data_IF_406753745362
#
_entry.id   IF_406753745362
#
_cell.length_a   1.000
_cell.length_b   1.000
_cell.length_c   1.000
_cell.angle_alpha   90.00
_cell.angle_beta   90.00
_cell.angle_gamma   90.00
#
_symmetry.space_group_name_H-M   'P 1'
#
loop_
_entity.id
_entity.type
_entity.pdbx_description
1 polymer ?
#
# COMPACT_ATOMS: atom_id res chain seq x y z
N UNK A 1 49.64 -40.09 2.38
CA UNK A 1 50.72 -40.73 2.91
C UNK A 1 50.93 -40.58 4.59
N UNK A 2 50.87 -41.94 5.35
CA UNK A 2 50.76 -42.12 6.55
C UNK A 2 52.64 -42.38 6.97
N UNK A 3 52.72 -41.84 7.85
CA UNK A 3 53.75 -41.90 8.29
C UNK A 3 53.82 -42.66 9.56
N UNK A 4 55.00 -43.07 9.97
CA UNK A 4 55.47 -44.49 10.69
C UNK A 4 54.41 -44.62 12.77
N UNK A 5 54.17 -43.37 12.72
CA UNK A 5 53.46 -42.61 13.97
C UNK A 5 51.99 -42.99 14.09
N UNK A 6 51.25 -43.63 12.92
CA UNK A 6 50.40 -43.56 12.76
C UNK A 6 48.70 -42.21 12.79
N UNK A 7 49.22 -41.04 12.38
CA UNK A 7 48.92 -40.19 12.63
C UNK A 7 48.63 -39.31 10.85
N UNK A 8 47.62 -39.89 10.36
CA UNK A 8 47.07 -39.38 9.20
C UNK A 8 47.33 -37.95 8.93
N UNK A 9 48.46 -37.26 8.78
CA UNK A 9 48.67 -35.83 8.13
C UNK A 9 48.01 -35.96 6.91
N UNK A 10 47.37 -34.67 6.75
CA UNK A 10 47.52 -34.21 5.22
C UNK A 10 48.53 -34.19 4.68
N UNK A 11 49.01 -34.13 3.82
CA UNK A 11 50.26 -34.02 3.07
C UNK A 11 49.89 -32.39 2.41
N UNK A 12 49.59 -31.35 2.70
CA UNK A 12 49.41 -30.54 2.07
C UNK A 12 50.40 -29.56 1.32
N UNK A 13 51.84 -29.80 2.16
CA UNK A 13 52.51 -30.10 1.12
C UNK A 13 53.28 -30.29 -0.18
N UNK A 14 52.20 -31.56 -0.68
CA UNK A 14 52.35 -32.03 -2.08
C UNK A 14 51.12 -31.38 -2.56
N UNK A 15 50.36 -30.41 -2.28
CA UNK A 15 48.77 -29.83 -2.85
C UNK A 15 49.12 -28.92 -3.53
N UNK A 16 48.54 -28.85 -5.00
CA UNK A 16 48.65 -27.56 -5.92
C UNK A 16 48.84 -26.74 -5.36
N UNK A 17 48.08 -26.19 -4.22
CA UNK A 17 47.82 -24.84 -3.81
C UNK A 17 47.79 -24.78 -2.21
N UNK A 18 48.38 -26.06 -1.37
CA UNK A 18 48.68 -25.87 -0.04
C UNK A 18 49.28 -25.74 0.31
N UNK A 19 50.68 -25.10 0.19
CA UNK A 19 51.16 -23.89 0.66
C UNK A 19 50.64 -22.29 1.03
N UNK A 20 49.57 -22.32 0.50
CA UNK A 20 49.06 -21.36 1.03
C UNK A 20 48.48 -20.89 2.19
N UNK A 21 48.73 -19.79 2.84
CA UNK A 21 48.21 -19.35 3.93
C UNK A 21 46.77 -19.22 4.13
N UNK A 22 45.99 -19.56 5.02
CA UNK A 22 44.67 -19.12 5.31
C UNK A 22 43.88 -17.77 4.64
N UNK A 23 45.06 -16.80 4.81
CA UNK A 23 44.78 -15.30 4.41
C UNK A 23 44.82 -15.60 2.91
N UNK A 24 45.92 -15.73 2.36
CA UNK A 24 46.22 -16.24 1.09
C UNK A 24 45.42 -16.83 0.22
N UNK A 25 45.03 -17.70 0.79
CA UNK A 25 43.86 -18.45 -0.15
C UNK A 25 42.34 -17.68 -0.20
N UNK A 26 42.17 -17.02 0.68
CA UNK A 26 41.26 -16.23 0.84
C UNK A 26 40.98 -15.07 0.50
N UNK A 27 42.25 -14.07 -0.08
CA UNK A 27 42.75 -13.49 -0.70
C UNK A 27 42.34 -13.75 -2.38
N UNK A 28 43.06 -15.09 -2.73
CA UNK A 28 43.29 -15.57 -3.57
C UNK A 28 41.15 -15.76 -4.19
N UNK A 29 40.59 -16.10 -3.85
CA UNK A 29 39.40 -17.00 -3.65
C UNK A 29 38.69 -15.70 -3.77
N UNK A 30 38.86 -14.51 -3.86
CA UNK A 30 38.08 -13.09 -3.64
C UNK A 30 38.87 -12.50 -5.25
N UNK A 31 39.99 -12.49 -5.28
CA UNK A 31 40.26 -11.98 -6.89
C UNK A 31 39.69 -12.78 -7.98
N UNK A 32 38.85 -14.33 -7.53
CA UNK A 32 38.81 -14.91 -8.25
C UNK A 32 37.06 -15.08 -8.90
N UNK A 33 36.48 -14.42 -7.79
CA UNK A 33 34.87 -13.66 -7.53
C UNK A 33 35.14 -12.65 -8.41
N UNK A 34 35.67 -11.50 -8.19
CA UNK A 34 35.63 -10.22 -8.85
C UNK A 34 35.78 -10.96 -10.09
N UNK A 35 37.02 -11.64 -10.63
CA UNK A 35 37.28 -11.88 -12.29
C UNK A 35 36.08 -12.36 -12.72
N UNK A 36 35.37 -13.52 -12.08
CA UNK A 36 34.05 -14.41 -12.94
C UNK A 36 33.10 -13.21 -12.57
N UNK A 37 32.49 -12.26 -11.64
CA UNK A 37 31.80 -11.51 -11.69
C UNK A 37 32.08 -10.61 -12.99
N UNK A 38 33.45 -9.92 -13.13
CA UNK A 38 33.70 -9.24 -14.49
C UNK A 38 33.48 -10.20 -15.84
N UNK A 39 34.18 -11.11 -16.21
CA UNK A 39 33.14 -11.85 -17.15
C UNK A 39 31.87 -12.44 -17.36
N UNK A 40 31.20 -12.53 -16.04
CA UNK A 40 29.64 -12.44 -16.37
C UNK A 40 28.63 -10.96 -16.91
N UNK A 41 29.45 -9.55 -16.37
CA UNK A 41 28.74 -8.52 -16.95
C UNK A 41 29.33 -8.19 -18.25
N UNK A 42 30.54 -8.76 -18.79
CA UNK A 42 30.89 -8.25 -20.28
C UNK A 42 30.48 -9.42 -20.92
N UNK A 43 30.00 -10.21 -20.04
CA UNK A 43 29.65 -11.86 -21.25
C UNK A 43 31.07 -12.53 -22.20
N UNK A 44 31.97 -12.37 -20.91
CA UNK A 44 33.65 -12.67 -21.87
C UNK A 44 33.43 -14.31 -21.26
N UNK A 45 34.42 -14.97 -22.17
CA UNK A 45 34.22 -16.76 -21.89
C UNK A 45 36.00 -16.79 -20.95
N UNK A 46 35.80 -16.84 -19.60
CA UNK A 46 37.05 -17.31 -18.87
C UNK A 46 37.67 -17.89 -19.34
N UNK A 47 39.69 -17.83 -19.37
CA UNK A 47 40.33 -18.34 -20.52
C UNK A 47 40.50 -19.85 -19.59
N UNK A 48 41.23 -20.95 -20.33
CA UNK A 48 41.35 -22.01 -19.65
C UNK A 48 42.20 -22.10 -18.66
N UNK A 49 43.21 -21.37 -18.13
CA UNK A 49 44.25 -21.60 -17.26
C UNK A 49 43.48 -20.62 -16.14
N UNK A 50 42.71 -19.78 -16.22
CA UNK A 50 41.61 -19.37 -15.32
C UNK A 50 40.69 -20.11 -14.56
N UNK A 51 40.47 -20.87 -15.49
CA UNK A 51 39.23 -21.90 -14.78
C UNK A 51 39.57 -23.08 -14.12
N UNK A 52 41.26 -23.51 -14.65
CA UNK A 52 42.00 -24.30 -13.58
C UNK A 52 42.37 -23.87 -12.49
N UNK A 53 42.84 -22.77 -12.17
CA UNK A 53 43.33 -22.16 -11.14
C UNK A 53 42.00 -21.73 -10.27
N UNK A 54 40.56 -21.54 -10.64
CA UNK A 54 38.85 -21.25 -10.20
C UNK A 54 39.33 -22.75 -9.17
N UNK A 55 39.69 -24.03 -10.40
CA UNK A 55 39.25 -25.22 -9.60
C UNK A 55 39.83 -25.71 -8.69
N UNK A 56 41.29 -25.14 -8.29
CA UNK A 56 42.24 -25.60 -7.96
C UNK A 56 42.33 -24.98 -6.51
N UNK A 57 41.88 -23.47 -6.44
CA UNK A 57 41.56 -22.68 -5.28
C UNK A 57 40.23 -23.24 -4.53
N UNK A 58 38.88 -23.92 -5.35
CA UNK A 58 37.57 -23.86 -4.49
C UNK A 58 37.76 -25.55 -4.60
N UNK A 59 38.71 -26.68 -4.36
CA UNK A 59 38.91 -27.59 -4.34
C UNK A 59 39.66 -27.91 -3.05
N UNK A 60 41.16 -26.57 -3.21
CA UNK A 60 41.65 -26.51 -1.84
C UNK A 60 40.99 -26.07 -0.68
N UNK A 61 39.90 -25.24 -0.95
CA UNK A 61 39.15 -24.30 -0.10
C UNK A 61 37.89 -25.49 0.82
N UNK A 62 37.72 -27.10 -0.12
CA UNK A 62 36.88 -27.87 0.09
C UNK A 62 37.84 -28.89 1.01
N UNK A 63 38.74 -29.03 0.69
CA UNK A 63 39.66 -29.79 1.39
C UNK A 63 39.80 -29.16 2.86
N UNK A 64 40.22 -27.49 2.75
CA UNK A 64 40.21 -26.99 3.93
C UNK A 64 38.75 -27.33 5.57
N UNK A 65 37.45 -27.78 4.97
CA UNK A 65 36.53 -27.32 5.08
C UNK A 65 36.41 -29.10 6.02
N UNK A 66 36.95 -30.21 4.56
CA UNK A 66 36.85 -31.64 5.80
C UNK A 66 37.07 -31.90 6.82
N UNK A 67 38.55 -31.99 7.34
CA UNK A 67 38.60 -32.26 8.58
C UNK A 67 38.01 -31.65 9.67
N UNK A 68 38.27 -32.13 10.85
CA UNK A 68 37.69 -31.70 12.30
C UNK A 68 38.63 -30.52 12.56
N UNK A 69 37.74 -29.33 12.81
CA UNK A 69 38.71 -27.98 13.35
C UNK A 69 39.76 -27.98 13.72
N UNK A 70 40.13 -28.71 15.10
CA UNK A 70 41.29 -29.41 15.53
C UNK A 70 42.65 -29.64 14.17
N UNK A 71 42.42 -30.74 13.77
CA UNK A 71 43.09 -30.78 12.50
C UNK A 71 43.17 -29.94 11.58
N UNK A 72 42.42 -29.18 11.13
CA UNK A 72 42.73 -27.90 10.07
C UNK A 72 43.20 -26.87 10.92
N UNK A 73 43.29 -26.53 12.44
CA UNK A 73 44.06 -25.78 12.99
C UNK A 73 45.86 -26.31 13.21
N UNK A 74 45.36 -27.61 13.94
CA UNK A 74 47.12 -28.05 13.47
C UNK A 74 47.97 -27.53 11.87
N UNK A 75 47.16 -28.17 10.93
CA UNK A 75 47.62 -28.06 9.51
C UNK A 75 47.94 -26.11 9.10
N UNK A 76 46.89 -25.38 9.44
CA UNK A 76 47.27 -24.29 9.08
C UNK A 76 48.54 -23.64 9.90
N UNK A 77 48.76 -24.34 11.45
CA UNK A 77 49.94 -23.79 12.02
C UNK A 77 50.94 -24.28 11.54
N UNK A 78 51.24 -25.54 10.96
CA UNK A 78 52.11 -26.19 10.09
C UNK A 78 52.57 -25.05 8.99
N UNK A 79 51.39 -25.03 8.86
CA UNK A 79 51.38 -24.57 7.06
C UNK A 79 52.46 -22.79 7.63
N UNK A 80 51.58 -22.04 8.65
CA UNK A 80 51.91 -20.54 8.84
C UNK A 80 53.94 -20.42 9.26
N UNK A 81 54.08 -21.56 10.21
CA UNK A 81 55.79 -21.91 10.40
C UNK A 81 56.28 -22.24 9.36
N UNK A 82 56.56 -22.92 8.12
CA UNK A 82 57.22 -23.61 7.65
C UNK A 82 56.79 -22.30 6.53
N UNK A 83 56.18 -21.18 5.65
CA UNK A 83 56.26 -20.32 5.33
C UNK A 83 56.94 -18.96 5.89
N UNK A 84 57.22 -19.16 7.50
CA UNK A 84 57.69 -18.15 8.23
C UNK A 84 59.01 -18.50 8.92
N UNK A 85 59.81 -19.29 8.51
CA UNK A 85 61.11 -19.53 8.04
C UNK A 85 61.68 -20.12 9.86
N UNK A 86 61.11 -20.36 10.97
CA UNK A 86 61.48 -20.23 12.09
C UNK A 86 61.88 -21.63 12.82
N UNK A 87 63.01 -22.06 12.84
CA UNK A 87 63.69 -22.63 13.38
C UNK A 87 63.59 -23.12 14.80
N UNK A 88 63.66 -24.66 15.46
CA UNK A 88 62.99 -24.88 16.34
C UNK A 88 64.24 -24.41 17.31
N UNK A 89 63.64 -23.50 18.30
CA UNK A 89 64.54 -23.23 19.78
C UNK A 89 65.13 -22.14 20.22
N UNK A 90 64.48 -20.49 19.18
CA UNK A 90 64.62 -19.16 19.52
C UNK A 90 63.44 -18.72 19.18
N UNK A 91 62.14 -19.15 20.10
CA UNK A 91 61.26 -17.92 20.25
C UNK A 91 61.91 -16.67 20.97
N UNK A 92 62.20 -15.79 19.90
CA UNK A 92 63.01 -14.33 20.75
C UNK A 92 61.44 -13.86 21.24
N UNK A 93 61.63 -13.37 22.22
CA UNK A 93 60.62 -12.50 23.22
C UNK A 93 59.69 -11.47 22.03
N UNK A 94 60.86 -10.89 21.33
CA UNK A 94 59.76 -10.62 20.39
C UNK A 94 59.10 -10.71 19.27
N UNK A 95 59.10 -11.97 18.79
CA UNK A 95 58.60 -13.11 17.52
C UNK A 95 56.96 -13.05 19.00
N UNK A 96 56.87 -13.31 20.09
CA UNK A 96 56.14 -13.61 21.07
C UNK A 96 55.03 -12.36 21.38
N UNK A 97 56.31 -11.07 21.25
CA UNK A 97 55.31 -9.79 20.77
C UNK A 97 54.49 -9.87 19.99
N UNK A 98 54.88 -9.93 18.65
CA UNK A 98 54.74 -9.81 17.03
C UNK A 98 52.99 -11.08 17.40
N UNK A 99 53.01 -11.82 17.82
CA UNK A 99 52.40 -12.69 17.50
C UNK A 99 51.09 -12.47 18.65
N UNK A 100 51.03 -11.67 19.96
CA UNK A 100 50.29 -11.71 20.11
C UNK A 100 49.65 -10.34 20.19
N UNK A 101 50.37 -9.30 19.22
CA UNK A 101 49.69 -8.02 18.46
C UNK A 101 49.34 -8.53 17.54
N UNK A 102 49.41 -9.00 16.36
CA UNK A 102 48.27 -10.01 15.37
C UNK A 102 47.51 -10.39 16.02
N UNK A 103 47.50 -11.32 17.28
CA UNK A 103 46.23 -11.54 17.90
C UNK A 103 45.55 -10.70 18.37
N UNK A 104 45.45 -9.80 19.09
CA UNK A 104 45.22 -8.10 19.35
C UNK A 104 44.44 -7.89 18.17
N UNK A 105 44.68 -7.25 17.12
CA UNK A 105 44.59 -6.95 15.79
C UNK A 105 43.50 -7.55 15.23
N UNK A 106 43.77 -8.89 15.22
CA UNK A 106 43.22 -9.74 14.54
C UNK A 106 41.40 -9.80 15.27
N UNK A 107 41.27 -10.02 16.00
CA UNK A 107 40.48 -9.70 17.31
C UNK A 107 39.90 -8.72 17.64
N UNK A 108 40.50 -7.51 17.34
CA UNK A 108 39.76 -5.86 16.60
C UNK A 108 39.15 -5.83 15.72
N UNK A 109 39.77 -6.60 14.79
CA UNK A 109 39.13 -6.80 13.56
C UNK A 109 37.82 -7.73 13.12
N UNK A 110 37.85 -8.60 13.83
CA UNK A 110 37.02 -9.84 14.09
C UNK A 110 35.52 -8.69 15.16
N UNK A 111 35.65 -8.31 15.76
CA UNK A 111 34.43 -7.49 16.78
C UNK A 111 34.08 -6.18 15.87
N UNK A 112 35.20 -5.84 14.73
CA UNK A 112 34.27 -4.33 14.25
C UNK A 112 33.40 -5.24 13.04
N UNK A 113 34.06 -6.56 12.82
CA UNK A 113 32.91 -6.92 11.74
C UNK A 113 32.00 -7.60 11.92
N UNK A 114 31.97 -8.03 12.96
CA UNK A 114 30.71 -8.61 13.86
C UNK A 114 29.74 -7.49 14.30
N UNK A 115 30.46 -5.82 15.20
CA UNK A 115 29.15 -5.06 15.21
C UNK A 115 28.49 -4.89 13.19
N UNK A 116 29.52 -4.31 13.00
CA UNK A 116 29.11 -3.95 11.41
C UNK A 116 28.05 -4.79 10.81
N UNK A 117 27.77 -6.12 10.81
CA UNK A 117 27.55 -7.44 10.56
C UNK A 117 25.85 -6.92 12.03
N UNK A 118 25.75 -7.25 12.65
CA UNK A 118 24.75 -6.76 13.67
C UNK A 118 24.05 -5.41 12.90
N UNK A 119 24.56 -4.11 13.21
CA UNK A 119 24.36 -3.40 12.67
C UNK A 119 23.64 -3.02 10.90
N UNK A 120 23.70 -3.99 9.98
CA UNK A 120 23.01 -4.23 9.16
C UNK A 120 22.07 -5.24 8.85
N UNK A 121 22.35 -6.33 9.97
CA UNK A 121 20.78 -6.99 9.93
C UNK A 121 19.55 -6.47 11.07
N UNK A 122 19.92 -5.58 11.81
CA UNK A 122 19.03 -4.44 12.47
C UNK A 122 18.17 -3.80 11.39
N UNK A 123 18.98 -2.61 10.64
CA UNK A 123 18.74 -2.10 9.47
C UNK A 123 17.53 -2.93 8.51
N UNK A 124 17.86 -4.07 8.34
CA UNK A 124 17.10 -4.94 7.76
C UNK A 124 16.23 -5.21 8.29
N UNK A 125 15.86 -5.12 9.68
CA UNK A 125 14.64 -5.66 10.33
C UNK A 125 13.56 -4.62 10.58
N UNK A 126 14.68 -3.40 10.59
CA UNK A 126 13.99 -2.20 10.86
C UNK A 126 12.93 -2.26 9.23
N UNK A 127 13.52 -1.94 8.51
CA UNK A 127 12.73 -2.19 7.23
C UNK A 127 11.81 -2.96 6.93
N UNK A 128 11.86 -4.34 7.18
CA UNK A 128 10.97 -5.72 7.12
C UNK A 128 9.93 -4.62 8.25
N UNK A 129 9.89 -4.50 9.49
CA UNK A 129 8.93 -4.09 10.35
C UNK A 129 8.45 -2.72 9.78
N UNK A 130 9.37 -2.05 9.28
CA UNK A 130 8.68 -0.84 8.68
C UNK A 130 7.40 -0.93 7.51
N UNK A 131 7.75 -1.89 6.82
CA UNK A 131 7.12 -2.17 5.76
C UNK A 131 6.04 -3.10 5.71
N UNK A 132 5.92 -3.85 7.10
CA UNK A 132 5.02 -4.84 7.53
C UNK A 132 3.79 -3.43 8.18
N UNK A 133 4.76 -2.61 8.93
CA UNK A 133 3.28 -1.73 9.66
C UNK A 133 3.12 -0.84 8.60
N UNK A 134 3.42 -0.53 7.58
CA UNK A 134 3.08 0.23 6.25
C UNK A 134 2.00 -0.71 5.82
N UNK A 135 1.72 -1.57 5.40
CA UNK A 135 0.89 -3.01 5.24
C UNK A 135 -0.05 -3.20 6.04
N UNK A 136 0.29 -2.95 6.96
CA UNK A 136 -0.64 -3.09 8.16
C UNK A 136 -2.02 -1.67 8.26
N UNK A 137 -1.48 -0.38 7.89
CA UNK A 137 -1.83 0.77 7.85
C UNK A 137 -2.47 1.14 6.38
N UNK A 138 -2.24 0.41 5.24
CA UNK A 138 -3.11 0.85 3.54
C UNK A 138 -3.68 -0.27 3.87
N UNK A 139 -5.07 -0.17 3.96
CA UNK A 139 -6.10 -0.95 3.17
C UNK A 139 -5.48 -1.36 1.92
N UNK A 140 -4.99 -2.66 1.48
CA UNK A 140 -4.16 -2.77 0.18
C UNK A 140 -4.76 -2.52 -1.18
N UNK A 141 -6.22 -2.23 -0.79
CA UNK A 141 -6.66 -1.53 -2.17
C UNK A 141 -8.14 -0.93 -1.31
N UNK A 142 -8.74 0.00 -1.91
CA UNK A 142 -10.35 -0.09 -1.38
C UNK A 142 -10.70 -1.38 -1.19
N UNK A 143 -11.96 -1.76 -0.43
CA UNK A 143 -12.45 -3.10 -0.44
C UNK A 143 -13.21 -2.85 -1.82
N UNK A 144 -13.03 -4.44 -2.37
CA UNK A 144 -14.08 -4.23 -4.00
C UNK A 144 -15.06 -4.14 -3.57
N UNK A 145 -16.16 -3.40 -4.30
CA UNK A 145 -17.90 -3.85 -4.08
C UNK A 145 -18.00 -4.26 -4.98
N UNK A 146 -18.51 -5.76 -4.65
CA UNK A 146 -19.03 -6.56 -5.75
C UNK A 146 -20.07 -6.16 -6.92
N UNK A 147 -19.97 -5.75 -8.12
CA UNK A 147 -20.65 -6.12 -9.30
C UNK A 147 -21.59 -6.65 -9.50
N UNK A 148 -22.65 -6.52 -8.98
CA UNK A 148 -23.58 -7.87 -9.14
C UNK A 148 -24.64 -7.47 -10.61
N UNK A 149 -24.61 -6.30 -10.91
CA UNK A 149 -25.44 -6.06 -12.40
C UNK A 149 -24.10 -5.91 -13.42
N UNK A 150 -22.95 -6.64 -13.52
CA UNK A 150 -22.87 -7.34 -14.57
C UNK A 150 -23.68 -7.99 -15.43
N UNK A 151 -23.09 -8.12 -16.55
CA UNK A 151 -23.48 -9.79 -17.57
C UNK A 151 -23.33 -10.88 -16.77
N UNK A 152 -21.99 -10.88 -16.50
CA UNK A 152 -21.53 -12.09 -15.45
C UNK A 152 -21.60 -11.01 -14.00
N UNK A 153 -22.42 -11.33 -13.15
CA UNK A 153 -22.42 -11.34 -11.74
C UNK A 153 -21.16 -11.00 -11.20
N UNK A 154 -20.44 -10.59 -9.91
CA UNK A 154 -19.22 -11.02 -9.47
C UNK A 154 -19.54 -12.15 -8.10
N UNK A 155 -20.76 -12.55 -8.07
CA UNK A 155 -21.31 -13.52 -7.28
C UNK A 155 -20.88 -14.41 -8.04
N UNK A 156 -21.14 -14.95 -9.41
CA UNK A 156 -21.36 -15.87 -10.49
C UNK A 156 -19.79 -16.27 -10.86
N UNK A 157 -19.01 -15.12 -11.20
CA UNK A 157 -17.05 -14.64 -11.37
C UNK A 157 -16.84 -13.88 -11.15
N UNK A 158 -15.73 -13.46 -10.38
CA UNK A 158 -15.32 -12.22 -9.90
C UNK A 158 -14.28 -11.54 -11.12
N UNK A 159 -15.20 -10.62 -11.08
CA UNK A 159 -14.23 -9.40 -12.50
C UNK A 159 -13.34 -8.92 -11.87
N UNK A 160 -13.40 -8.60 -10.50
CA UNK A 160 -12.42 -7.58 -9.99
C UNK A 160 -10.66 -7.65 -10.34
N UNK A 161 -10.19 -9.25 -10.40
CA UNK A 161 -9.25 -9.41 -10.84
C UNK A 161 -8.30 -9.27 -12.15
N UNK A 162 -9.64 -9.05 -12.63
CA UNK A 162 -9.41 -8.60 -14.43
C UNK A 162 -8.94 -7.02 -14.32
N UNK A 163 -9.87 -5.93 -13.82
CA UNK A 163 -9.21 -4.66 -14.16
C UNK A 163 -8.57 -4.18 -12.52
N UNK A 164 -8.14 -5.06 -11.94
CA UNK A 164 -7.05 -4.93 -10.90
C UNK A 164 -5.46 -4.29 -11.58
N UNK A 165 -5.01 -3.30 -11.21
CA UNK A 165 -4.18 -2.84 -11.74
C UNK A 165 -2.33 -3.45 -11.22
N UNK A 166 -2.46 -4.53 -10.05
CA UNK A 166 -1.98 -5.63 -9.22
C UNK A 166 -1.68 -6.51 -10.24
N UNK A 167 -2.88 -7.13 -11.00
CA UNK A 167 -2.81 -8.20 -11.70
C UNK A 167 -2.17 -8.19 -13.15
N UNK A 168 -1.28 -8.98 -13.39
CA UNK A 168 -0.22 -9.23 -14.70
C UNK A 168 -1.32 -9.44 -15.79
N UNK A 169 -0.53 -8.71 -16.89
CA UNK A 169 -1.26 -8.75 -18.15
C UNK A 169 -1.43 -10.31 -18.87
N UNK A 170 -0.86 -11.46 -18.17
CA UNK A 170 -1.21 -12.89 -19.07
C UNK A 170 -1.57 -13.20 -17.93
N UNK A 171 -2.00 -13.00 -16.88
CA UNK A 171 -3.12 -12.99 -15.64
C UNK A 171 -4.44 -12.34 -16.17
N UNK A 172 -4.64 -11.33 -16.47
CA UNK A 172 -5.87 -11.02 -16.90
C UNK A 172 -6.13 -11.20 -18.47
N UNK A 173 -5.66 -11.49 -19.10
CA UNK A 173 -5.47 -12.65 -20.43
C UNK A 173 -6.61 -13.70 -20.50
N UNK A 174 -5.86 -15.14 -19.64
CA UNK A 174 -6.10 -15.79 -19.08
C UNK A 174 -7.60 -15.57 -18.35
N UNK A 175 -7.88 -15.35 -17.32
CA UNK A 175 -8.94 -14.84 -16.73
C UNK A 175 -9.92 -13.99 -17.05
N UNK A 176 -9.73 -13.48 -18.99
CA UNK A 176 -10.76 -13.03 -19.52
C UNK A 176 -11.32 -14.55 -20.53
N UNK A 177 -10.39 -15.13 -20.84
CA UNK A 177 -10.36 -16.30 -21.84
C UNK A 177 -11.92 -17.31 -20.64
N UNK A 178 -11.22 -17.36 -19.68
CA UNK A 178 -11.88 -18.12 -18.42
C UNK A 178 -13.60 -17.47 -18.10
N UNK A 179 -13.36 -16.14 -18.21
CA UNK A 179 -14.65 -15.46 -18.06
C UNK A 179 -15.62 -15.70 -19.33
N UNK A 180 -14.99 -16.07 -20.46
CA UNK A 180 -15.79 -16.58 -21.64
C UNK A 180 -16.62 -17.61 -21.54
N UNK A 181 -16.44 -19.15 -20.76
CA UNK A 181 -16.81 -19.69 -20.58
C UNK A 181 -18.07 -19.90 -19.63
N UNK A 182 -18.27 -19.21 -18.67
CA UNK A 182 -19.74 -19.23 -18.24
C UNK A 182 -20.39 -18.55 -18.76
N UNK A 183 -20.17 -17.31 -19.34
CA UNK A 183 -20.72 -15.91 -20.24
C UNK A 183 -21.60 -17.10 -21.35
N UNK A 184 -20.67 -18.05 -21.40
CA UNK A 184 -21.58 -18.69 -22.95
C UNK A 184 -22.29 -20.18 -22.53
N UNK A 185 -21.57 -20.57 -21.29
CA UNK A 185 -22.96 -21.56 -20.55
C UNK A 185 -24.34 -20.86 -20.67
N UNK A 186 -24.20 -19.91 -19.55
CA UNK A 186 -25.19 -19.05 -19.56
C UNK A 186 -26.54 -18.36 -20.33
N UNK A 187 -25.39 -17.86 -21.50
CA UNK A 187 -26.23 -17.92 -22.87
C UNK A 187 -27.00 -19.03 -23.18
N UNK A 188 -26.70 -20.28 -23.78
CA UNK A 188 -26.55 -21.08 -23.58
C UNK A 188 -27.95 -21.67 -22.90
N UNK A 189 -28.12 -21.90 -21.99
CA UNK A 189 -28.88 -22.14 -20.50
C UNK A 189 -30.34 -21.14 -20.75
N UNK A 190 -29.86 -19.62 -20.86
CA UNK A 190 -30.79 -19.20 -21.20
C UNK A 190 -31.66 -19.32 -22.43
N UNK A 191 -30.97 -19.69 -23.15
CA UNK A 191 -32.12 -19.89 -24.93
C UNK A 191 -32.79 -21.27 -24.31
N UNK A 192 -32.05 -22.21 -23.68
CA UNK A 192 -33.09 -22.88 -23.55
C UNK A 192 -34.21 -23.80 -22.63
N UNK A 193 -34.16 -22.61 -21.65
CA UNK A 193 -34.75 -21.63 -20.83
C UNK A 193 -35.85 -21.13 -21.46
N UNK A 194 -35.54 -20.39 -22.35
CA UNK A 194 -36.26 -19.73 -23.08
C UNK A 194 -37.45 -20.36 -23.85
N UNK A 195 -37.23 -21.69 -24.68
CA UNK A 195 -38.21 -22.61 -25.35
C UNK A 195 -38.72 -23.61 -24.61
N UNK A 196 -38.69 -23.65 -23.51
CA UNK A 196 -39.62 -24.19 -22.40
C UNK A 196 -39.20 -23.97 -20.92
N UNK A 197 -39.87 -22.79 -20.49
CA UNK A 197 -39.76 -22.01 -19.29
C UNK A 197 -40.25 -23.11 -18.27
N UNK A 198 -39.55 -23.05 -16.91
CA UNK A 198 -39.68 -23.92 -16.43
C UNK A 198 -40.73 -23.49 -15.23
N UNK A 199 -42.06 -24.48 -14.49
CA UNK A 199 -42.37 -23.12 -13.99
C UNK A 199 -42.35 -22.20 -12.77
N UNK A 200 -41.16 -22.36 -11.56
CA UNK A 200 -40.70 -21.55 -11.69
C UNK A 200 -40.34 -20.07 -12.15
N UNK A 201 -40.44 -20.14 -13.04
CA UNK A 201 -39.70 -18.87 -14.30
C UNK A 201 -41.18 -18.09 -14.29
N UNK A 202 -42.48 -18.11 -13.99
CA UNK A 202 -43.76 -17.85 -13.86
C UNK A 202 -43.49 -16.38 -13.66
N UNK A 203 -42.85 -15.70 -12.11
CA UNK A 203 -42.42 -14.69 -12.06
C UNK A 203 -41.57 -13.61 -12.75
N UNK A 204 -40.80 -14.06 -13.59
CA UNK A 204 -40.33 -13.49 -15.05
C UNK A 204 -40.82 -13.39 -16.06
N UNK A 205 -42.11 -13.38 -16.25
CA UNK A 205 -43.46 -13.53 -17.33
C UNK A 205 -42.96 -14.52 -18.53
N UNK A 206 -43.78 -13.87 -19.24
CA UNK A 206 -43.47 -15.40 -20.90
C UNK A 206 -42.32 -14.86 -21.73
N UNK A 207 -41.24 -15.79 -22.42
CA UNK A 207 -40.33 -15.22 -23.06
C UNK A 207 -40.53 -14.46 -24.42
N UNK A 208 -40.04 -12.91 -24.20
CA UNK A 208 -40.44 -12.66 -25.61
C UNK A 208 -40.39 -12.64 -26.95
N UNK A 209 -41.17 -12.31 -27.64
CA UNK A 209 -41.02 -13.06 -29.23
C UNK A 209 -39.69 -12.62 -30.00
N UNK A 210 -39.43 -13.71 -30.63
CA UNK A 210 -38.25 -13.54 -31.22
C UNK A 210 -37.90 -12.05 -32.20
N UNK A 211 -39.18 -11.31 -32.41
CA UNK A 211 -39.21 -10.21 -33.01
C UNK A 211 -38.49 -9.22 -32.42
N UNK A 212 -38.14 -9.34 -30.93
CA UNK A 212 -37.69 -7.99 -30.02
C UNK A 212 -36.33 -9.04 -29.26
N UNK A 213 -35.03 -9.11 -29.95
CA UNK A 213 -33.73 -10.26 -29.89
C UNK A 213 -33.15 -9.47 -28.75
N UNK A 214 -33.01 -8.17 -28.19
CA UNK A 214 -32.65 -7.77 -27.11
C UNK A 214 -33.65 -7.69 -25.75
N UNK A 215 -34.69 -7.80 -26.04
CA UNK A 215 -35.88 -8.36 -24.51
C UNK A 215 -35.70 -9.44 -24.60
N UNK A 216 -35.72 -10.41 -25.68
CA UNK A 216 -35.40 -12.17 -25.33
C UNK A 216 -34.24 -12.39 -24.81
N UNK A 217 -32.77 -11.71 -25.08
CA UNK A 217 -31.66 -11.95 -24.43
C UNK A 217 -31.50 -11.91 -23.30
N UNK A 218 -32.21 -10.45 -23.04
CA UNK A 218 -32.19 -10.04 -21.23
C UNK A 218 -32.84 -11.05 -20.54
N UNK A 219 -33.91 -11.29 -21.03
CA UNK A 219 -35.20 -12.42 -20.26
C UNK A 219 -34.06 -14.02 -20.43
N UNK A 220 -33.37 -14.49 -21.26
CA UNK A 220 -32.93 -15.66 -21.58
C UNK A 220 -31.74 -15.17 -20.17
N UNK A 221 -31.07 -14.81 -20.21
CA UNK A 221 -30.02 -13.75 -19.60
C UNK A 221 -30.31 -14.18 -17.99
N UNK A 222 -31.59 -13.65 -17.36
CA UNK A 222 -31.57 -13.44 -16.19
C UNK A 222 -32.17 -14.35 -15.46
N UNK A 223 -32.99 -15.42 -16.69
CA UNK A 223 -33.71 -16.76 -16.51
C UNK A 223 -32.52 -17.91 -16.17
N UNK A 224 -31.70 -18.01 -16.94
CA UNK A 224 -30.23 -18.43 -16.25
C UNK A 224 -29.87 -17.95 -15.41
N UNK A 225 -29.26 -16.90 -14.95
CA UNK A 225 -28.85 -16.18 -13.57
C UNK A 225 -29.96 -16.64 -12.51
N UNK A 226 -31.36 -16.71 -12.62
CA UNK A 226 -31.62 -17.08 -11.68
C UNK A 226 -32.10 -18.40 -11.67
N UNK A 227 -32.03 -19.60 -12.12
CA UNK A 227 -31.87 -20.82 -12.03
C UNK A 227 -30.21 -21.28 -11.99
N UNK A 228 -29.34 -20.98 -11.70
CA UNK A 228 -27.76 -21.15 -11.37
C UNK A 228 -28.13 -20.65 -9.76
N UNK A 229 -28.58 -19.15 -9.14
CA UNK A 229 -28.77 -18.71 -8.11
C UNK A 229 -29.60 -19.97 -7.39
N UNK A 230 -30.89 -20.53 -7.85
CA UNK A 230 -31.32 -21.68 -7.39
C UNK A 230 -30.72 -22.42 -7.38
N UNK A 231 -29.92 -23.28 -7.64
CA UNK A 231 -28.93 -24.33 -7.96
C UNK A 231 -28.07 -24.15 -6.30
N UNK A 232 -27.54 -23.35 -6.77
CA UNK A 232 -26.69 -22.32 -5.48
C UNK A 232 -27.13 -22.75 -4.18
N UNK A 233 -27.92 -22.42 -4.20
CA UNK A 233 -29.13 -22.26 -2.67
C UNK A 233 -30.06 -23.43 -2.48
N UNK A 234 -29.54 -24.36 -3.25
CA UNK A 234 -30.51 -25.51 -3.41
C UNK A 234 -32.36 -25.16 -3.07
N UNK A 235 -32.71 -24.15 -4.06
CA UNK A 235 -33.72 -24.03 -3.86
C UNK A 235 -34.71 -24.88 -4.97
N UNK A 236 -35.36 -25.28 -4.72
CA UNK A 236 -36.68 -26.27 -5.57
C UNK A 236 -38.04 -26.28 -5.45
N UNK A 237 -38.67 -25.43 -4.30
CA UNK A 237 -39.97 -25.11 -4.25
C UNK A 237 -40.51 -24.33 -4.96
N UNK A 238 -39.72 -22.73 -4.21
CA UNK A 238 -40.09 -21.60 -4.29
C UNK A 238 -40.43 -21.21 -5.96
N UNK A 239 -41.11 -20.38 -6.24
CA UNK A 239 -41.48 -19.66 -7.62
C UNK A 239 -40.32 -18.65 -8.00
N UNK A 240 -39.68 -18.19 -8.81
CA UNK A 240 -38.94 -17.32 -8.95
C UNK A 240 -37.61 -17.51 -7.91
N UNK A 241 -37.01 -16.43 -7.67
CA UNK A 241 -35.67 -16.50 -7.21
C UNK A 241 -35.63 -17.18 -5.83
N UNK A 242 -36.97 -17.61 -5.04
CA UNK A 242 -36.82 -17.90 -3.41
C UNK A 242 -36.85 -16.33 -2.63
N UNK A 243 -36.91 -17.38 -1.09
CA UNK A 243 -36.68 -16.06 -0.48
C UNK A 243 -35.61 -15.04 0.09
N UNK A 244 -35.20 -13.66 0.40
CA UNK A 244 -34.23 -12.88 0.56
C UNK A 244 -33.40 -14.09 1.76
N UNK A 245 -32.19 -13.99 1.04
CA UNK A 245 -30.83 -14.95 1.98
C UNK A 245 -30.76 -13.72 3.69
N UNK A 246 -30.49 -13.99 4.37
CA UNK A 246 -29.74 -13.18 5.71
C UNK A 246 -28.79 -12.68 5.51
N UNK A 247 -27.65 -13.72 5.28
CA UNK A 247 -26.49 -12.95 4.62
C UNK A 247 -26.27 -11.49 3.98
N UNK A 248 -25.28 -11.08 4.18
CA UNK A 248 -25.53 -9.94 3.77
C UNK A 248 -25.02 -9.48 2.31
N UNK A 249 -24.24 -10.47 2.05
CA UNK A 249 -23.72 -10.63 0.46
C UNK A 249 -24.41 -10.85 -0.80
N UNK A 250 -25.44 -12.01 -0.05
CA UNK A 250 -25.94 -13.28 -0.60
C UNK A 250 -27.19 -12.05 -0.72
N UNK A 251 -27.61 -11.37 -0.04
CA UNK A 251 -28.52 -10.41 0.27
C UNK A 251 -28.60 -9.22 -0.83
N UNK A 252 -27.44 -8.55 -0.78
CA UNK A 252 -27.11 -7.57 -2.08
C UNK A 252 -27.02 -8.20 -3.24
N UNK A 253 -26.46 -9.82 -3.78
CA UNK A 253 -26.88 -10.34 -4.99
C UNK A 253 -28.54 -10.87 -5.25
N UNK A 254 -28.96 -11.25 -4.47
CA UNK A 254 -30.16 -11.26 -4.28
C UNK A 254 -31.27 -10.15 -4.76
N UNK A 255 -30.86 -8.84 -4.21
CA UNK A 255 -31.75 -7.98 -4.54
C UNK A 255 -31.16 -7.16 -5.63
N UNK A 256 -30.11 -7.20 -6.44
CA UNK A 256 -29.62 -6.63 -7.87
C UNK A 256 -30.19 -8.16 -8.74
N UNK A 257 -30.81 -9.07 -8.28
CA UNK A 257 -31.19 -10.12 -9.44
C UNK A 257 -32.56 -9.75 -9.13
N UNK A 258 -33.29 -9.81 -8.30
CA UNK A 258 -34.83 -9.24 -8.31
C UNK A 258 -34.89 -8.24 -8.90
N UNK A 259 -34.14 -6.79 -8.90
CA UNK A 259 -34.67 -5.94 -9.52
C UNK A 259 -34.43 -6.22 -11.14
N UNK A 260 -33.33 -7.12 -11.64
CA UNK A 260 -33.50 -7.08 -13.11
C UNK A 260 -34.59 -8.02 -13.48
N UNK A 261 -35.26 -9.07 -12.38
CA UNK A 261 -36.57 -9.98 -12.92
C UNK A 261 -37.32 -8.72 -12.94
N UNK A 262 -37.80 -7.68 -12.09
CA UNK A 262 -38.41 -6.64 -12.20
C UNK A 262 -38.50 -5.58 -13.27
N UNK A 263 -37.18 -4.96 -13.51
CA UNK A 263 -36.89 -4.49 -15.15
C UNK A 263 -37.93 -5.44 -16.33
N UNK A 264 -37.74 -6.66 -16.32
CA UNK A 264 -38.18 -7.40 -17.41
C UNK A 264 -39.95 -7.25 -17.40
N UNK A 265 -40.20 -7.45 -16.51
CA UNK A 265 -41.85 -7.89 -16.20
C UNK A 265 -42.74 -6.15 -15.68
N UNK A 266 -41.65 -4.90 -16.14
CA UNK A 266 -42.41 -3.61 -16.10
C UNK A 266 -43.10 -3.43 -14.26
N UNK A 267 -42.82 -4.09 -13.44
CA UNK A 267 -43.15 -4.21 -12.46
C UNK A 267 -42.63 -3.13 -11.10
N UNK A 268 -42.86 -1.83 -11.26
CA UNK A 268 -42.00 -1.22 -10.63
C UNK A 268 -42.83 -1.12 -9.50
N UNK A 269 -41.29 -1.52 -7.89
CA UNK A 269 -41.83 -1.76 -6.50
C UNK A 269 -43.01 0.12 -6.41
N UNK A 270 -44.24 -0.73 -5.57
CA UNK A 270 -44.88 0.85 -5.32
C UNK A 270 -43.98 1.44 -4.05
N UNK A 271 -43.61 2.88 -4.76
CA UNK A 271 -42.60 3.55 -3.69
C UNK A 271 -43.55 3.74 -2.69
N UNK A 272 -43.11 3.34 -1.28
CA UNK A 272 -43.91 3.94 -0.26
C UNK A 272 -43.96 5.13 -0.29
N UNK A 273 -45.09 6.18 -0.96
CA UNK A 273 -44.79 7.84 -0.70
C UNK A 273 -45.17 7.90 0.66
N UNK A 274 -44.86 8.58 1.73
CA UNK A 274 -44.94 8.98 3.25
C UNK A 274 -46.55 9.65 2.82
N UNK A 275 -46.99 9.71 3.89
CA UNK A 275 -48.28 10.12 4.23
C UNK A 275 -47.84 10.93 4.55
N UNK A 276 -49.14 12.32 3.59
CA UNK A 276 -48.68 13.93 3.77
C UNK A 276 -48.05 14.30 4.86
N UNK A 277 -48.61 13.60 6.31
CA UNK A 277 -48.35 14.14 7.03
C UNK A 277 -46.91 13.83 8.51
N UNK A 278 -45.98 12.73 7.16
CA UNK A 278 -44.51 12.60 7.60
C UNK A 278 -43.66 13.64 8.04
N UNK A 279 -43.31 13.47 9.23
CA UNK A 279 -41.64 14.72 9.77
C UNK A 279 -40.87 14.56 8.29
N UNK A 280 -40.13 15.86 8.29
CA UNK A 280 -39.65 16.55 6.94
C UNK A 280 -38.78 15.60 6.78
N UNK A 281 -37.72 15.02 7.72
CA UNK A 281 -36.60 13.77 8.00
C UNK A 281 -36.92 12.49 6.93
N UNK A 282 -38.17 12.34 7.04
CA UNK A 282 -38.32 11.37 5.99
C UNK A 282 -38.92 11.59 4.79
N UNK A 283 -39.10 12.98 4.42
CA UNK A 283 -39.48 13.62 3.15
C UNK A 283 -38.01 14.00 2.43
N UNK A 284 -37.20 14.20 3.05
CA UNK A 284 -35.87 14.78 2.55
C UNK A 284 -34.99 12.74 2.85
N UNK A 285 -34.67 12.22 3.13
CA UNK A 285 -34.17 11.09 2.72
C UNK A 285 -34.88 10.01 1.66
N UNK A 286 -36.66 10.70 1.27
CA UNK A 286 -37.13 10.00 0.12
C UNK A 286 -37.05 10.79 -1.42
N UNK A 287 -36.85 12.30 -0.79
CA UNK A 287 -35.94 13.22 -1.84
C UNK A 287 -34.60 12.83 -2.66
N UNK A 288 -33.87 12.74 -1.46
CA UNK A 288 -32.42 12.16 -1.56
C UNK A 288 -32.71 10.99 -2.35
N UNK A 289 -33.46 9.92 -1.86
CA UNK A 289 -33.58 8.69 -2.82
C UNK A 289 -34.19 9.00 -4.44
N UNK A 290 -34.66 10.40 -4.50
CA UNK A 290 -35.83 10.19 -5.72
C UNK A 290 -34.23 10.60 -6.51
N UNK A 291 -33.58 11.83 -6.34
CA UNK A 291 -32.27 12.08 -7.14
C UNK A 291 -31.14 11.40 -7.30
N UNK A 292 -31.25 10.12 -6.75
CA UNK A 292 -30.32 8.74 -7.16
C UNK A 292 -30.98 8.12 -8.41
N UNK A 293 -32.23 8.24 -8.66
CA UNK A 293 -33.08 7.34 -9.54
C UNK A 293 -32.92 8.05 -10.48
N UNK A 294 -32.36 6.88 -12.36
CA UNK A 294 -32.57 7.93 -13.51
C UNK A 294 -33.53 8.27 -14.09
N UNK A 295 -34.30 9.34 -14.47
CA UNK A 295 -35.02 9.93 -14.71
C UNK A 295 -35.50 9.20 -16.35
N UNK A 296 -36.92 9.52 -15.90
CA UNK A 296 -37.72 8.65 -17.00
C UNK A 296 -37.33 8.69 -18.21
N UNK A 297 -37.44 7.65 -19.15
CA UNK A 297 -37.04 8.04 -20.94
C UNK A 297 -38.20 7.87 -21.19
N UNK A 298 -38.83 9.56 -21.24
CA UNK A 298 -39.77 9.89 -22.31
C UNK A 298 -38.81 10.36 -23.46
N UNK A 299 -39.39 9.95 -24.98
CA UNK A 299 -38.52 10.57 -25.68
C UNK A 299 -39.05 12.25 -26.42
N UNK A 300 -38.48 13.14 -26.11
CA UNK A 300 -38.54 14.32 -26.43
C UNK A 300 -37.89 15.37 -27.58
N UNK A 301 -38.15 15.81 -28.49
CA UNK A 301 -37.44 15.64 -29.74
C UNK A 301 -35.97 15.98 -30.00
N UNK A 302 -35.13 15.57 -31.05
CA UNK A 302 -34.08 16.05 -31.46
C UNK A 302 -33.28 17.58 -31.38
N UNK A 303 -33.40 18.09 -30.26
CA UNK A 303 -32.90 19.28 -29.96
C UNK A 303 -31.27 19.28 -29.94
N UNK A 304 -29.74 19.83 -30.59
CA UNK A 304 -28.65 19.14 -30.73
C UNK A 304 -27.82 20.01 -28.84
N UNK A 305 -28.64 20.38 -28.01
CA UNK A 305 -28.09 21.29 -27.00
C UNK A 305 -28.31 20.11 -25.72
N UNK A 306 -28.84 18.77 -25.50
CA UNK A 306 -28.65 18.16 -24.37
C UNK A 306 -27.97 17.40 -24.46
N UNK A 307 -26.49 17.40 -25.19
CA UNK A 307 -25.36 16.37 -25.10
C UNK A 307 -24.65 16.79 -23.75
N UNK A 308 -24.66 16.31 -22.40
CA UNK A 308 -23.66 15.98 -21.42
C UNK A 308 -22.46 15.30 -21.79
N UNK A 309 -21.43 15.06 -22.33
CA UNK A 309 -21.11 14.01 -22.78
C UNK A 309 -19.97 12.48 -22.27
N UNK A 310 -20.58 13.02 -20.41
CA UNK A 310 -19.44 12.73 -19.63
C UNK A 310 -19.59 11.30 -18.41
N UNK A 311 -20.33 11.01 -18.55
CA UNK A 311 -20.77 9.21 -18.11
C UNK A 311 -20.24 8.83 -16.81
N UNK A 312 -20.46 10.14 -16.16
CA UNK A 312 -19.74 10.11 -14.58
C UNK A 312 -20.64 9.23 -13.59
N UNK A 313 -19.69 8.17 -13.09
CA UNK A 313 -20.78 7.45 -11.42
C UNK A 313 -20.96 8.12 -10.79
N UNK A 314 -22.10 7.51 -10.06
CA UNK A 314 -22.51 8.77 -8.58
C UNK A 314 -20.94 8.45 -7.70
N UNK A 315 -20.86 10.10 -7.38
CA UNK A 315 -19.54 10.50 -7.23
C UNK A 315 -19.16 9.79 -5.57
N UNK A 316 -17.91 8.86 -5.61
CA UNK A 316 -17.73 8.30 -4.24
C UNK A 316 -18.03 9.10 -3.41
N UNK A 317 -18.24 8.21 -1.96
CA UNK A 317 -18.59 8.98 -1.03
C UNK A 317 -17.24 9.80 -0.34
N UNK A 318 -16.45 9.40 -0.58
CA UNK A 318 -15.54 10.60 -0.50
C UNK A 318 -15.21 11.81 -1.74
N UNK A 319 -15.55 11.67 -3.14
CA UNK A 319 -15.40 13.02 -3.42
C UNK A 319 -17.11 14.15 -2.84
N UNK A 320 -18.08 12.92 -2.29
CA UNK A 320 -18.69 13.79 -1.69
C UNK A 320 -18.76 14.61 -0.50
N UNK A 321 -17.55 14.20 0.11
CA UNK A 321 -16.82 15.11 1.56
C UNK A 321 -16.02 15.78 0.91
N UNK A 322 -15.32 16.04 -0.34
CA UNK A 322 -14.26 16.72 -0.41
C UNK A 322 -15.16 18.23 -1.10
N UNK A 323 -16.70 17.61 -2.06
CA UNK A 323 -16.97 18.67 -2.53
C UNK A 323 -17.65 19.46 -1.09
N UNK A 324 -18.09 18.81 -0.06
CA UNK A 324 -18.86 19.26 0.87
C UNK A 324 -17.77 20.61 1.67
N UNK A 325 -16.72 19.99 1.40
CA UNK A 325 -15.29 20.89 2.72
C UNK A 325 -15.19 21.86 1.41
N UNK A 326 -15.16 21.77 0.12
CA UNK A 326 -14.86 22.66 -0.48
C UNK A 326 -16.14 23.97 -1.05
N UNK A 327 -17.58 23.64 -0.55
CA UNK A 327 -18.05 24.29 -0.37
C UNK A 327 -17.95 24.98 0.51
N UNK A 328 -17.88 24.53 1.91
CA UNK A 328 -17.70 25.24 3.34
C UNK A 328 -16.29 26.45 2.94
N UNK A 329 -15.18 25.33 2.61
CA UNK A 329 -14.10 27.01 1.82
C UNK A 329 -14.90 27.61 1.85
N UNK A 330 -15.49 27.73 0.16
CA UNK A 330 -16.03 28.74 -0.47
C UNK A 330 -16.83 29.78 0.29
N UNK A 331 -17.61 29.06 1.12
CA UNK A 331 -18.57 29.83 2.01
C UNK A 331 -17.85 30.50 2.72
N UNK A 332 -16.82 30.60 3.85
CA UNK A 332 -16.19 30.76 4.39
C UNK A 332 -15.74 32.05 3.96
N UNK A 333 -14.86 31.75 2.63
CA UNK A 333 -13.95 33.17 2.74
C UNK A 333 -14.87 34.32 1.48
N UNK A 334 -16.37 33.92 1.53
CA UNK A 334 -17.12 34.47 0.89
C UNK A 334 -17.77 35.77 2.19
N UNK A 335 -17.53 34.93 3.19
CA UNK A 335 -18.88 35.20 4.62
C UNK A 335 -19.97 34.51 4.75
N UNK A 336 -20.25 33.93 4.27
CA UNK A 336 -21.25 33.11 3.71
C UNK A 336 -21.75 32.16 4.90
N UNK A 337 -22.90 31.62 5.32
CA UNK A 337 -22.87 30.88 6.51
C UNK A 337 -23.11 29.46 6.14
N UNK A 338 -22.14 28.77 7.21
CA UNK A 338 -21.57 27.61 5.95
C UNK A 338 -22.69 26.13 6.39
N UNK A 339 -22.64 25.00 5.47
CA UNK A 339 -23.70 24.05 5.19
C UNK A 339 -23.99 23.06 6.24
N UNK A 340 -23.29 23.16 7.13
CA UNK A 340 -23.52 22.62 8.57
C UNK A 340 -23.21 23.00 9.74
N UNK A 341 -23.80 23.13 10.86
CA UNK A 341 -23.85 23.71 11.96
C UNK A 341 -21.96 23.59 12.69
N UNK A 342 -21.70 22.16 13.06
CA UNK A 342 -20.66 21.86 12.55
C UNK A 342 -19.60 22.44 12.50
N UNK A 343 -19.44 22.91 11.29
CA UNK A 343 -18.46 23.03 10.50
C UNK A 343 -17.57 24.57 11.18
N UNK A 344 -18.94 25.01 11.83
CA UNK A 344 -18.62 26.81 12.38
C UNK A 344 -17.32 26.53 13.51
N UNK A 345 -17.18 25.06 14.49
CA UNK A 345 -16.80 24.86 15.63
C UNK A 345 -15.07 24.72 14.94
N UNK A 346 -14.91 24.57 13.91
CA UNK A 346 -13.43 24.86 13.31
C UNK A 346 -13.26 26.12 13.02
N UNK A 347 -12.00 26.83 13.59
CA UNK A 347 -11.78 27.70 13.13
C UNK A 347 -11.40 28.24 11.28
N UNK A 348 -12.05 28.74 11.42
CA UNK A 348 -12.46 29.21 9.49
C UNK A 348 -10.87 29.83 9.15
N UNK A 349 -10.39 29.54 7.60
CA UNK A 349 -9.01 29.58 7.63
C UNK A 349 -8.93 31.41 6.79
N UNK A 350 -7.56 31.74 6.93
CA UNK A 350 -7.48 33.16 6.57
C UNK A 350 -7.64 33.11 4.50
N UNK A 351 -7.95 34.18 4.11
CA UNK A 351 -8.48 34.51 2.54
C UNK A 351 -7.06 34.76 1.62
N UNK A 352 -5.97 34.77 2.42
CA UNK A 352 -4.48 35.10 1.98
C UNK A 352 -3.59 33.82 2.17
N UNK A 353 -3.75 32.17 2.66
CA UNK A 353 -3.20 31.70 3.18
C UNK A 353 -3.71 30.10 2.44
N UNK A 354 -3.05 29.60 1.18
CA UNK A 354 -3.90 28.75 0.41
C UNK A 354 -3.12 27.23 1.35
N UNK A 355 -1.91 27.41 2.05
CA UNK A 355 -2.00 26.45 2.48
C UNK A 355 -2.45 25.86 4.15
N UNK A 356 -3.43 26.56 4.48
CA UNK A 356 -4.12 26.99 5.68
C UNK A 356 -5.75 26.29 5.23
N UNK A 357 -6.07 26.71 4.00
CA UNK A 357 -7.11 26.71 3.12
C UNK A 357 -7.30 25.19 2.83
N UNK A 358 -5.89 24.88 2.35
CA UNK A 358 -5.74 23.18 1.66
C UNK A 358 -5.87 22.27 2.83
N UNK A 359 -4.98 23.06 4.04
CA UNK A 359 -5.48 22.10 5.26
C UNK A 359 -6.71 21.81 6.56
N UNK A 360 -7.42 23.17 6.10
CA UNK A 360 -8.77 23.28 6.50
C UNK A 360 -9.33 22.75 5.84
N UNK A 361 -9.66 22.19 4.26
CA UNK A 361 -10.32 21.56 3.30
C UNK A 361 -10.12 19.75 3.20
N UNK A 362 -8.90 19.88 3.60
CA UNK A 362 -8.63 18.34 4.15
C UNK A 362 -8.91 17.96 5.42
N UNK A 363 -9.19 18.74 6.94
CA UNK A 363 -9.72 18.48 7.69
C UNK A 363 -10.87 18.34 7.35
N UNK A 364 -11.28 19.10 7.04
CA UNK A 364 -13.28 18.93 6.75
C UNK A 364 -14.09 17.87 6.24
N UNK A 365 -12.88 17.54 5.29
CA UNK A 365 -13.28 16.24 4.75
C UNK A 365 -13.06 14.82 5.13
N UNK A 366 -12.25 14.83 5.97
CA UNK A 366 -11.66 13.69 7.29
C UNK A 366 -13.10 13.56 7.89
N UNK A 367 -13.13 14.82 8.52
CA UNK A 367 -14.61 15.01 9.96
C UNK A 367 -15.61 14.58 8.98
N UNK A 368 -16.26 14.72 7.59
CA UNK A 368 -17.30 14.71 7.18
C UNK A 368 -17.47 12.88 6.65
N UNK A 369 -16.43 12.53 6.37
CA UNK A 369 -16.23 10.68 6.14
C UNK A 369 -16.53 10.11 7.59
N UNK A 370 -15.92 10.68 8.77
CA UNK A 370 -15.71 9.78 10.10
C UNK A 370 -17.41 10.15 10.26
N UNK A 371 -18.00 11.70 10.45
CA UNK A 371 -19.06 11.89 10.52
C UNK A 371 -20.50 10.83 9.80
N UNK A 372 -20.22 10.33 8.76
CA UNK A 372 -21.06 9.71 7.78
C UNK A 372 -20.35 8.23 8.13
N UNK A 373 -19.39 7.64 8.21
CA UNK A 373 -19.17 6.24 8.60
C UNK A 373 -20.09 5.68 9.92
N UNK A 374 -19.66 6.70 10.94
CA UNK A 374 -20.57 6.62 12.33
C UNK A 374 -22.12 7.42 12.30
N UNK A 375 -22.64 7.70 11.48
CA UNK A 375 -24.02 8.36 11.02
C UNK A 375 -24.13 9.54 12.58
N UNK A 376 -23.13 9.77 12.55
CA UNK A 376 -23.37 11.39 13.19
C UNK A 376 -24.29 12.26 12.95
N UNK A 377 -25.20 12.76 13.07
CA UNK A 377 -25.81 14.01 13.27
C UNK A 377 -25.90 14.43 14.35
N UNK A 378 -25.78 16.13 14.33
CA UNK A 378 -25.47 17.03 15.51
C UNK A 378 -24.08 17.94 15.33
N UNK A 379 -24.54 19.00 16.12
CA UNK A 379 -23.46 20.05 16.32
C UNK A 379 -22.08 20.03 16.89
N UNK A 380 -22.12 18.79 17.62
CA UNK A 380 -20.53 17.90 17.87
C UNK A 380 -19.97 17.78 16.89
N UNK A 381 -18.85 18.03 16.51
CA UNK A 381 -17.97 17.97 15.60
C UNK A 381 -17.83 16.22 15.49
N UNK A 382 -17.14 15.69 16.77
CA UNK A 382 -17.19 14.36 16.78
C UNK A 382 -18.10 13.29 17.23
N UNK A 383 -18.71 14.21 18.69
CA UNK A 383 -19.66 13.58 19.44
C UNK A 383 -18.49 12.74 20.25
N UNK A 384 -19.72 11.94 21.43
CA UNK A 384 -18.84 11.05 22.15
C UNK A 384 -18.06 9.83 21.97
N UNK A 385 -16.89 10.00 22.06
CA UNK A 385 -15.75 8.97 22.06
C UNK A 385 -16.30 7.72 21.97
N UNK A 386 -15.95 6.57 20.59
CA UNK A 386 -16.69 5.59 21.26
C UNK A 386 -15.43 4.96 21.71
N UNK A 387 -15.76 3.70 22.29
CA UNK A 387 -15.44 2.49 22.96
C UNK A 387 -14.53 1.61 22.34
N UNK A 388 -13.04 1.05 22.42
CA UNK A 388 -12.60 0.61 21.19
C UNK A 388 -11.87 0.95 20.24
N UNK A 389 -11.95 0.09 19.47
CA UNK A 389 -10.49 0.39 18.16
C UNK A 389 -11.36 1.41 17.28
N UNK A 390 -12.37 1.69 17.21
CA UNK A 390 -13.15 3.23 16.39
C UNK A 390 -12.89 3.83 17.21
N UNK A 391 -12.56 4.33 18.24
CA UNK A 391 -11.60 5.21 18.71
C UNK A 391 -10.39 5.90 18.64
N UNK A 392 -9.64 5.22 18.47
CA UNK A 392 -8.33 5.51 17.35
C UNK A 392 -8.21 6.55 16.24
N UNK A 393 -9.50 6.60 15.00
CA UNK A 393 -9.81 7.33 14.37
C UNK A 393 -10.18 8.78 15.21
N UNK A 394 -11.22 8.83 16.16
CA UNK A 394 -12.09 9.49 16.83
C UNK A 394 -10.62 10.20 17.66
N UNK A 395 -9.67 9.60 17.97
CA UNK A 395 -8.36 10.52 18.81
C UNK A 395 -7.36 10.97 18.05
N UNK A 396 -6.82 10.50 16.47
CA UNK A 396 -6.40 11.16 15.30
C UNK A 396 -7.37 12.11 14.90
N UNK A 397 -8.78 12.46 14.83
CA UNK A 397 -9.54 13.49 14.49
C UNK A 397 -9.12 14.58 15.28
N UNK A 398 -9.43 14.25 16.73
CA UNK A 398 -9.43 15.24 17.89
C UNK A 398 -7.93 15.93 17.68
N UNK A 399 -6.87 15.13 17.74
CA UNK A 399 -5.83 15.71 17.91
C UNK A 399 -5.27 16.84 15.90
N UNK A 400 -5.90 16.23 14.89
CA UNK A 400 -5.52 17.00 13.95
C UNK A 400 -6.82 18.48 14.25
N UNK A 401 -7.83 18.55 14.53
CA UNK A 401 -8.54 19.36 14.94
C UNK A 401 -7.88 20.66 16.00
N UNK A 402 -7.04 20.01 16.89
CA UNK A 402 -6.20 20.69 18.00
C UNK A 402 -5.47 21.03 17.65
N UNK A 403 -4.34 20.40 16.33
CA UNK A 403 -3.06 20.78 16.07
C UNK A 403 -3.42 21.72 14.23
N UNK A 404 -4.32 21.85 14.55
CA UNK A 404 -4.76 23.23 13.20
C UNK A 404 -5.43 24.48 13.90
N UNK A 405 -5.58 23.98 14.88
CA UNK A 405 -6.33 25.41 15.52
C UNK A 405 -5.42 26.01 16.31
N UNK A 406 -4.43 25.45 17.16
CA UNK A 406 -2.93 25.81 17.60
C UNK A 406 -2.02 26.24 16.51
N UNK A 407 -2.14 25.88 15.60
CA UNK A 407 -1.03 26.21 14.32
C UNK A 407 -1.47 27.41 13.82
N UNK A 408 -2.86 27.85 14.09
CA UNK A 408 -3.56 28.86 13.46
C UNK A 408 -3.33 30.02 14.31
N UNK A 409 -3.67 29.80 15.99
CA UNK A 409 -3.24 30.59 16.41
C UNK A 409 -2.34 31.26 17.02
N UNK A 410 -1.13 30.51 16.67
CA UNK A 410 0.31 30.77 16.62
C UNK A 410 0.25 31.72 15.55
N UNK A 411 0.10 30.99 14.01
CA UNK A 411 -0.01 32.12 12.84
C UNK A 411 -0.17 34.26 13.42
N UNK A 412 -1.87 33.96 13.90
CA UNK A 412 -2.31 35.05 14.39
C UNK A 412 -1.44 35.54 15.59
N UNK A 413 -0.55 35.12 15.97
CA UNK A 413 -0.13 35.82 17.22
C UNK A 413 0.79 36.43 16.42
N UNK A 414 1.79 35.37 15.80
CA UNK A 414 2.82 35.88 15.20
C UNK A 414 3.01 37.27 13.97
N UNK A 415 1.47 37.16 13.42
CA UNK A 415 0.90 38.30 12.09
C UNK A 415 0.70 39.39 13.40
N UNK A 416 0.16 38.97 14.33
CA UNK A 416 -0.21 40.50 15.76
C UNK A 416 1.08 41.12 15.82
N UNK A 417 2.46 40.13 16.28
CA UNK A 417 3.76 40.34 16.28
C UNK A 417 4.41 41.42 15.46
N UNK A 418 3.99 40.88 14.53
CA UNK A 418 4.82 41.43 13.22
C UNK A 418 4.35 42.84 12.63
N UNK A 419 2.68 42.95 12.84
CA UNK A 419 2.30 44.50 12.44
C UNK A 419 2.41 45.55 13.90
N UNK A 420 2.21 45.10 15.73
CA UNK A 420 3.22 45.38 16.73
C UNK A 420 4.56 46.21 16.20
N UNK A 421 5.47 45.04 15.43
CA UNK A 421 6.90 45.48 15.48
C UNK A 421 6.90 46.82 14.15
N UNK A 422 6.03 46.40 13.34
CA UNK A 422 5.95 47.42 11.99
C UNK A 422 5.51 48.70 12.52
N UNK A 423 4.46 49.00 13.43
CA UNK A 423 4.15 50.02 14.34
C UNK A 423 4.76 51.13 15.03
N UNK A 424 5.75 50.12 15.51
CA UNK A 424 6.82 50.83 16.47
C UNK A 424 7.84 51.17 15.96
N UNK A 425 8.26 50.73 14.70
CA UNK A 425 9.29 50.91 13.37
C UNK A 425 9.01 52.33 13.01
N UNK A 426 8.05 52.66 12.64
CA UNK A 426 7.26 54.24 12.09
C UNK A 426 7.08 54.55 12.72
N UNK A 427 6.82 54.67 14.15
CA UNK A 427 6.92 55.69 15.59
C UNK A 427 8.40 56.26 16.44
N UNK A 428 9.51 54.87 15.86
CA UNK A 428 10.50 55.34 16.25
C UNK A 428 11.18 56.37 15.20
N UNK A 429 11.97 57.46 15.27
CA UNK A 429 12.42 58.63 14.23
C UNK A 429 13.18 57.70 14.10
N UNK A 430 13.92 57.48 12.25
CA UNK A 430 15.36 57.02 12.18
C UNK A 430 16.83 57.25 12.91
N UNK A 431 17.09 56.74 14.14
CA UNK A 431 18.17 57.03 14.71
C UNK A 431 19.30 56.85 14.08
N UNK A 432 19.77 58.23 13.23
CA UNK A 432 20.85 58.72 12.70
C UNK A 432 22.10 57.64 13.17
N UNK A 433 22.49 56.95 12.01
CA UNK A 433 24.14 56.04 12.62
C UNK A 433 24.98 56.68 13.25
N UNK A 434 25.29 56.00 14.26
CA UNK A 434 25.75 56.42 15.60
C UNK A 434 27.32 55.76 14.58
N UNK A 435 28.31 57.08 14.85
CA UNK A 435 29.37 56.83 14.57
C UNK A 435 30.00 55.57 14.61
N UNK A 436 31.10 55.06 14.21
CA UNK A 436 31.89 53.64 14.10
C UNK A 436 32.61 54.22 15.15
N UNK A 437 32.53 53.85 15.99
CA UNK A 437 34.26 53.86 17.30
C UNK A 437 35.14 52.92 16.22
N UNK A 438 36.67 53.54 16.32
CA UNK A 438 37.33 53.13 16.05
C UNK A 438 37.72 51.48 16.49
N UNK A 439 38.40 50.52 15.96
CA UNK A 439 38.90 49.20 16.60
C UNK A 439 40.06 49.31 17.21
N UNK A 440 40.06 48.28 18.35
CA UNK A 440 40.65 48.59 19.45
C UNK A 440 41.74 47.40 18.88
N UNK A 441 43.58 47.82 19.65
CA UNK A 441 44.57 47.04 18.77
C UNK A 441 44.88 46.20 19.47
N UNK A 442 44.19 45.64 20.45
CA UNK A 442 44.95 44.40 21.38
C UNK A 442 43.96 43.12 21.27
N UNK A 443 44.10 42.73 20.40
CA UNK A 443 43.65 41.21 20.09
C UNK A 443 44.63 40.54 19.72
N UNK A 444 45.54 40.01 20.27
CA UNK A 444 46.58 39.37 20.18
C UNK A 444 46.38 37.56 20.04
N UNK A 445 46.23 37.06 18.65
CA UNK A 445 46.03 35.96 18.42
C UNK A 445 46.64 34.32 18.92
N UNK A 446 45.63 33.72 19.68
CA UNK A 446 45.99 32.24 19.84
C UNK A 446 46.14 31.85 18.50
N UNK A 447 47.39 31.19 18.37
CA UNK A 447 48.01 29.89 17.43
C UNK A 447 47.60 28.90 18.45
N UNK A 448 47.26 28.02 17.38
CA UNK A 448 46.50 26.76 17.58
C UNK A 448 47.90 25.85 17.26
N UNK A 449 48.36 24.54 18.13
CA UNK A 449 49.47 23.50 17.87
C UNK A 449 49.01 22.41 17.55
N UNK A 450 49.09 21.82 15.65
CA UNK A 450 48.58 20.81 15.70
C UNK A 450 49.05 19.46 16.34
N UNK A 451 48.45 18.65 15.96
CA UNK A 451 48.47 17.21 15.68
C UNK A 451 47.39 16.51 15.39
#
# INVERSE_FOLDING_TARGET
VTTRTGHTHPAWDQRPMGDLTRRALAAQLATVRTQIRHAQEHNTPLTDTARHVIADLTREAQLRRAPTWRDAAREDFQRERATNGAALGATSLAAIRRTLATRRTATADRRRFARAALARADAVSDKIHAELRFRERLPDHAPHRPNNRGEIPDWVADSHALVHPGTPEHWRAHLAERHRIPARSLADRGHTLAAAPPAWARPLGPPPPTSTPRRRHAWATTAALVELWRTRHAITGAPGLGPRPADPGDAAAWDDLDARVRALTGRRRPVLLPPPDAPASVVIEAALSHLDAPPPGVPLPDHPALRDPFGVAPPSYAALDARLARRALAAVLAGEPLPEAWMEEITAPGDDDETEQHAYTKLLTAVSDYRRRHHRAGPDILGPRPRGLDGEDWDHLTDAIDLYTHARVGRRLEDLRSRTAAVRATLLPPTSPLHPSPPDPHQPGRQRPAR
#
